data_IF_075163635680
#
_entry.id   IF_075163635680
#
_cell.length_a   1.000
_cell.length_b   1.000
_cell.length_c   1.000
_cell.angle_alpha   90.00
_cell.angle_beta   90.00
_cell.angle_gamma   90.00
#
_symmetry.space_group_name_H-M   'P 1'
#
loop_
_entity.id
_entity.type
_entity.pdbx_description
1 polymer ?
#
# COMPACT_ATOMS: atom_id res chain seq x y z
N UNK A 1 4.43 70.87 -26.21
CA UNK A 1 5.14 71.17 -25.19
C UNK A 1 4.31 70.38 -23.66
N UNK A 2 5.24 69.38 -23.46
CA UNK A 2 4.31 68.50 -22.78
C UNK A 2 5.28 68.89 -21.35
N UNK A 3 4.96 68.17 -20.25
CA UNK A 3 5.98 68.05 -19.38
C UNK A 3 5.99 66.27 -18.25
N UNK A 4 7.04 65.79 -18.86
CA UNK A 4 7.10 64.29 -18.72
C UNK A 4 7.34 64.25 -16.80
N UNK A 5 6.81 63.08 -16.12
CA UNK A 5 7.21 62.69 -15.19
C UNK A 5 7.59 61.37 -15.37
N UNK A 6 8.48 60.91 -14.69
CA UNK A 6 9.35 59.56 -14.66
C UNK A 6 9.16 59.37 -13.41
N UNK A 7 9.21 58.03 -12.99
CA UNK A 7 8.76 57.38 -11.91
C UNK A 7 10.28 56.08 -12.03
N UNK A 8 11.23 56.18 -10.97
CA UNK A 8 12.03 55.35 -10.99
C UNK A 8 11.56 54.42 -10.09
N UNK A 9 11.86 53.17 -10.54
CA UNK A 9 11.84 51.69 -9.53
C UNK A 9 12.86 51.55 -8.31
N UNK A 10 12.74 51.20 -7.75
CA UNK A 10 13.44 50.82 -6.58
C UNK A 10 14.05 49.31 -6.65
N UNK A 11 15.55 49.26 -6.39
CA UNK A 11 16.39 48.12 -6.17
C UNK A 11 16.41 47.12 -5.11
N UNK A 12 16.29 45.77 -5.10
CA UNK A 12 16.55 45.02 -3.73
C UNK A 12 17.95 44.69 -3.43
N UNK A 13 18.28 45.14 -2.15
CA UNK A 13 19.71 45.38 -1.32
C UNK A 13 19.29 44.08 -0.39
N UNK A 14 18.66 42.94 0.06
CA UNK A 14 18.43 42.00 0.83
C UNK A 14 18.71 40.42 0.60
N UNK A 15 19.46 40.24 -0.18
CA UNK A 15 19.84 38.25 -0.68
C UNK A 15 21.55 38.00 0.16
N UNK A 16 21.88 39.03 0.28
CA UNK A 16 23.60 38.05 0.67
C UNK A 16 23.88 37.45 2.14
N UNK A 17 22.72 38.33 3.54
CA UNK A 17 23.40 37.46 4.63
C UNK A 17 22.45 35.99 4.85
N UNK A 18 21.43 35.39 3.82
CA UNK A 18 20.62 34.21 4.66
C UNK A 18 21.65 32.86 3.89
N UNK A 19 22.75 32.91 3.31
CA UNK A 19 23.22 32.12 2.15
C UNK A 19 24.36 31.89 3.82
N UNK A 20 24.81 32.71 4.43
CA UNK A 20 26.36 32.64 5.60
C UNK A 20 25.80 31.38 6.63
N UNK A 21 24.22 31.42 7.00
CA UNK A 21 23.95 30.77 8.20
C UNK A 21 23.13 28.93 7.87
N UNK A 22 23.18 28.64 6.50
CA UNK A 22 22.84 27.59 6.05
C UNK A 22 24.78 26.66 6.09
N UNK A 23 25.41 27.33 5.35
CA UNK A 23 26.67 26.64 5.22
C UNK A 23 26.97 25.75 6.99
N UNK A 24 27.03 27.32 8.24
CA UNK A 24 27.71 26.70 9.50
C UNK A 24 26.50 25.37 9.80
N UNK A 25 25.18 25.47 9.75
CA UNK A 25 24.08 24.94 9.92
C UNK A 25 24.48 22.97 9.51
N UNK A 26 25.01 22.81 8.30
CA UNK A 26 25.54 21.75 7.35
C UNK A 26 26.82 21.43 7.69
N UNK A 27 27.79 21.77 8.34
CA UNK A 27 28.81 21.63 8.77
C UNK A 27 28.95 20.90 10.21
N UNK A 28 27.90 21.36 11.11
CA UNK A 28 27.95 21.01 12.45
C UNK A 28 26.80 19.38 12.50
N UNK A 29 25.90 19.19 11.38
CA UNK A 29 25.15 17.82 11.50
C UNK A 29 25.91 17.13 11.28
N UNK A 30 27.25 17.24 10.06
CA UNK A 30 28.07 16.39 9.30
C UNK A 30 28.97 16.18 10.27
N UNK A 31 29.58 16.72 11.43
CA UNK A 31 30.68 16.22 12.41
C UNK A 31 29.80 14.96 13.64
N UNK A 32 28.27 15.16 13.79
CA UNK A 32 27.80 14.64 14.40
C UNK A 32 28.01 12.92 13.63
N UNK A 33 27.68 12.77 12.78
CA UNK A 33 27.30 11.63 12.27
C UNK A 33 28.59 10.94 11.96
N UNK A 34 29.50 11.31 12.31
CA UNK A 34 31.15 10.25 12.01
C UNK A 34 31.38 9.96 13.39
N UNK A 35 30.59 10.11 14.76
CA UNK A 35 30.94 9.86 15.81
C UNK A 35 30.25 8.62 16.68
N UNK A 36 29.28 8.02 15.99
CA UNK A 36 28.45 7.26 16.25
C UNK A 36 29.26 5.28 15.75
N UNK A 37 30.25 4.59 15.61
CA UNK A 37 31.00 3.53 15.94
C UNK A 37 32.02 3.41 16.79
N UNK A 38 31.51 3.21 17.83
CA UNK A 38 32.53 2.51 18.76
C UNK A 38 32.02 1.39 19.04
N UNK A 39 32.39 -0.04 18.91
CA UNK A 39 31.92 -1.11 19.16
C UNK A 39 32.15 -1.83 20.66
N UNK A 40 31.56 -2.54 21.57
CA UNK A 40 32.02 -2.93 22.90
C UNK A 40 32.61 -4.14 22.77
N UNK A 41 34.23 -4.33 23.70
CA UNK A 41 34.73 -5.56 23.48
C UNK A 41 33.64 -7.18 24.18
N UNK A 42 34.21 -7.68 23.42
CA UNK A 42 33.91 -9.40 23.91
C UNK A 42 34.99 -10.00 25.15
N UNK A 43 34.28 -10.46 26.07
CA UNK A 43 34.87 -10.84 27.62
C UNK A 43 34.86 -12.40 26.29
N UNK A 44 35.91 -13.32 26.95
CA UNK A 44 36.26 -14.36 26.94
C UNK A 44 35.76 -15.71 27.55
N UNK A 45 34.83 -16.23 28.15
CA UNK A 45 34.96 -16.85 29.50
C UNK A 45 35.72 -18.75 29.45
N UNK A 46 36.63 -18.81 29.55
CA UNK A 46 37.57 -19.71 30.01
C UNK A 46 36.89 -20.98 30.99
N UNK A 47 36.61 -21.96 30.26
CA UNK A 47 36.02 -23.15 31.16
C UNK A 47 37.22 -24.50 30.99
N UNK A 48 38.10 -24.49 32.07
CA UNK A 48 39.31 -25.27 31.87
C UNK A 48 38.37 -26.77 32.85
N UNK A 49 38.78 -28.04 32.03
CA UNK A 49 38.34 -29.06 32.97
C UNK A 49 38.10 -29.94 34.52
N UNK A 50 37.48 -30.32 34.51
CA UNK A 50 37.31 -31.08 35.87
C UNK A 50 37.64 -32.91 35.53
N UNK A 51 38.79 -33.06 35.93
CA UNK A 51 39.80 -34.21 35.61
C UNK A 51 39.14 -35.38 37.13
N UNK A 52 38.47 -36.45 36.85
CA UNK A 52 38.50 -37.58 37.90
C UNK A 52 38.48 -38.61 37.40
N UNK A 53 40.53 -39.30 38.21
CA UNK A 53 40.61 -40.33 38.12
C UNK A 53 40.32 -40.79 38.86
N UNK A 54 39.18 -42.39 38.68
CA UNK A 54 39.32 -43.12 39.83
C UNK A 54 39.89 -44.88 38.76
N UNK A 55 40.65 -45.77 39.36
CA UNK A 55 41.22 -46.24 38.65
C UNK A 55 40.05 -47.92 39.39
N UNK A 56 39.75 -48.89 38.58
CA UNK A 56 39.78 -49.79 39.20
C UNK A 56 40.58 -51.11 37.85
N UNK A 57 41.53 -51.70 38.70
CA UNK A 57 42.54 -52.92 38.54
C UNK A 57 41.56 -53.98 37.99
N UNK A 58 41.68 -54.50 36.79
CA UNK A 58 40.88 -55.69 35.99
C UNK A 58 41.74 -56.74 35.61
N UNK A 59 41.83 -57.92 35.92
CA UNK A 59 43.54 -58.63 35.44
C UNK A 59 43.39 -58.84 34.09
N UNK A 60 44.75 -59.12 33.48
CA UNK A 60 45.19 -59.24 31.74
C UNK A 60 45.20 -60.72 31.77
N UNK A 61 44.35 -60.38 30.77
CA UNK A 61 44.15 -61.80 30.07
C UNK A 61 45.28 -61.75 28.88
N UNK A 62 45.65 -62.81 28.40
CA UNK A 62 46.43 -63.00 26.97
C UNK A 62 45.73 -62.46 25.57
N UNK A 63 46.23 -61.50 24.41
CA UNK A 63 45.77 -61.66 23.40
C UNK A 63 45.63 -62.64 22.34
N UNK A 64 44.21 -62.47 22.52
CA UNK A 64 44.15 -63.64 21.02
C UNK A 64 44.29 -63.19 19.67
N UNK A 65 45.13 -62.97 18.63
CA UNK A 65 44.73 -62.87 17.48
C UNK A 65 43.92 -63.00 16.89
N UNK A 66 42.66 -62.08 17.29
CA UNK A 66 41.39 -62.41 16.06
C UNK A 66 41.58 -60.93 14.90
N UNK A 67 41.56 -61.37 13.63
CA UNK A 67 41.48 -60.10 12.82
C UNK A 67 40.24 -59.29 13.14
N UNK A 68 40.47 -58.24 13.92
CA UNK A 68 39.72 -56.99 13.60
C UNK A 68 39.34 -56.37 12.70
N UNK A 69 38.22 -56.46 11.62
CA UNK A 69 38.09 -56.24 10.30
C UNK A 69 36.63 -54.60 11.31
N UNK A 70 37.47 -53.46 10.66
CA UNK A 70 36.75 -52.27 10.93
C UNK A 70 35.56 -52.22 10.88
N UNK A 71 34.70 -51.95 11.44
CA UNK A 71 33.33 -51.60 11.24
C UNK A 71 33.29 -50.08 10.27
N UNK A 72 33.19 -50.28 9.28
CA UNK A 72 33.07 -48.94 8.25
C UNK A 72 32.10 -47.84 9.51
N UNK A 73 32.94 -46.65 8.96
CA UNK A 73 32.16 -45.50 10.12
C UNK A 73 30.72 -45.41 9.38
N UNK A 74 29.26 -45.60 10.55
CA UNK A 74 28.31 -45.39 10.31
C UNK A 74 27.84 -44.00 9.74
N UNK A 75 27.88 -43.83 8.45
CA UNK A 75 27.13 -42.57 8.22
C UNK A 75 26.96 -42.01 9.07
N UNK A 76 26.98 -40.53 9.80
CA UNK A 76 25.55 -39.63 10.49
C UNK A 76 25.20 -39.41 9.64
N UNK A 77 23.88 -39.44 9.72
CA UNK A 77 22.97 -38.48 8.47
C UNK A 77 23.43 -37.24 8.50
N UNK A 78 24.11 -36.68 7.06
CA UNK A 78 24.37 -35.66 7.02
C UNK A 78 23.36 -34.35 6.79
N UNK A 79 23.06 -33.18 7.41
CA UNK A 79 22.06 -32.38 7.38
C UNK A 79 21.31 -32.59 6.40
N UNK A 80 20.02 -32.85 6.36
CA UNK A 80 19.39 -32.51 5.00
C UNK A 80 19.56 -30.81 4.47
N UNK A 81 19.98 -30.54 3.45
CA UNK A 81 20.47 -29.19 3.20
C UNK A 81 18.82 -28.57 3.30
N UNK A 82 18.80 -27.48 4.39
CA UNK A 82 17.32 -26.58 4.22
C UNK A 82 17.14 -26.06 3.03
N UNK A 83 15.93 -26.51 2.10
CA UNK A 83 15.73 -26.13 0.74
C UNK A 83 16.08 -24.05 0.74
N UNK A 84 16.66 -23.53 -0.08
CA UNK A 84 17.23 -22.60 -0.46
C UNK A 84 15.77 -21.76 -0.61
N UNK A 85 14.75 -20.79 -0.57
CA UNK A 85 13.72 -20.34 -0.62
C UNK A 85 14.59 -18.69 -1.27
N UNK A 86 13.93 -19.24 -2.42
CA UNK A 86 13.91 -17.72 -3.38
C UNK A 86 12.56 -17.36 -3.73
N UNK A 87 12.24 -16.13 -3.76
CA UNK A 87 10.99 -15.67 -4.36
C UNK A 87 11.06 -14.72 -5.74
N UNK A 88 10.32 -15.11 -6.23
CA UNK A 88 9.85 -14.46 -7.77
C UNK A 88 8.78 -13.18 -7.16
N UNK A 89 8.99 -11.69 -7.56
CA UNK A 89 7.48 -11.17 -7.48
C UNK A 89 6.99 -10.54 -8.72
N UNK A 90 5.97 -10.94 -9.10
CA UNK A 90 5.43 -10.61 -10.87
C UNK A 90 5.50 -8.69 -10.92
N UNK A 91 5.99 -8.71 -11.97
CA UNK A 91 5.60 -6.71 -12.34
C UNK A 91 4.46 -6.31 -11.81
N UNK A 92 3.39 -7.01 -11.89
CA UNK A 92 1.79 -6.52 -11.86
C UNK A 92 1.88 -6.42 -10.24
N UNK A 93 2.46 -7.04 -9.22
CA UNK A 93 2.52 -6.71 -7.69
C UNK A 93 2.50 -5.03 -7.66
N UNK A 94 1.60 -4.60 -6.78
CA UNK A 94 1.88 -3.21 -6.19
C UNK A 94 3.00 -2.84 -5.24
N UNK A 95 3.44 -0.87 -5.47
CA UNK A 95 5.08 -1.26 -4.46
C UNK A 95 4.68 -1.05 -3.14
N UNK A 96 3.71 -0.73 -3.03
CA UNK A 96 3.44 -0.42 -1.66
C UNK A 96 2.80 -2.17 -0.99
N UNK A 97 2.60 -2.86 -1.66
CA UNK A 97 2.37 -4.65 -1.17
C UNK A 97 3.92 -5.31 -1.45
N UNK A 98 4.74 -4.69 -2.62
CA UNK A 98 5.90 -5.41 -2.09
C UNK A 98 6.71 -4.76 -1.02
N UNK A 99 6.65 -3.66 -0.58
CA UNK A 99 7.12 -2.82 0.40
C UNK A 99 6.60 -3.42 1.88
N UNK A 100 5.54 -3.71 1.95
CA UNK A 100 4.70 -4.38 2.64
C UNK A 100 5.17 -6.02 3.28
N UNK A 101 5.58 -6.74 2.68
CA UNK A 101 5.86 -7.92 2.48
C UNK A 101 6.85 -8.14 3.56
N UNK A 102 5.43 -9.15 4.92
CA UNK A 102 6.79 -9.29 6.23
C UNK A 102 7.52 -10.87 5.97
N UNK A 103 8.45 -10.93 5.40
CA UNK A 103 9.28 -11.48 6.00
C UNK A 103 10.17 -12.00 7.22
N UNK A 104 10.76 -13.26 7.52
CA UNK A 104 11.12 -13.23 8.88
C UNK A 104 12.69 -13.12 8.78
N UNK A 105 13.23 -13.01 7.68
CA UNK A 105 14.59 -12.94 7.01
C UNK A 105 14.80 -12.34 5.59
N UNK A 106 15.54 -11.92 4.95
CA UNK A 106 15.68 -11.43 3.83
C UNK A 106 15.76 -12.97 3.12
N UNK A 107 14.54 -13.10 2.38
CA UNK A 107 14.49 -14.15 1.17
C UNK A 107 14.75 -13.55 -0.12
N UNK A 108 16.40 -14.20 -1.08
CA UNK A 108 16.84 -14.14 -1.98
C UNK A 108 15.89 -13.88 -3.09
N UNK A 109 16.16 -12.87 -4.15
CA UNK A 109 14.97 -12.37 -4.99
C UNK A 109 15.50 -13.61 -6.08
N UNK A 110 15.15 -14.37 -7.24
CA UNK A 110 14.83 -15.33 -8.01
C UNK A 110 15.67 -14.96 -8.99
N UNK A 111 16.39 -15.18 -10.31
CA UNK A 111 16.98 -14.78 -11.40
C UNK A 111 15.56 -14.93 -12.56
N UNK A 112 14.83 -15.66 -12.06
CA UNK A 112 13.66 -15.96 -13.08
C UNK A 112 12.06 -16.61 -12.29
N UNK A 113 11.30 -16.58 -12.68
CA UNK A 113 10.18 -17.12 -12.03
C UNK A 113 9.98 -18.76 -12.10
N UNK A 114 10.86 -19.47 -12.99
CA UNK A 114 11.36 -20.73 -12.83
C UNK A 114 11.82 -21.47 -12.24
N UNK A 115 12.74 -19.77 -11.49
CA UNK A 115 13.54 -20.61 -10.78
C UNK A 115 13.53 -20.07 -9.31
N UNK A 116 12.34 -19.52 -9.38
CA UNK A 116 11.98 -19.51 -7.85
C UNK A 116 11.27 -21.00 -6.73
N UNK A 117 11.65 -19.98 -5.70
CA UNK A 117 10.79 -21.55 -5.00
C UNK A 117 9.38 -20.82 -3.86
N UNK A 118 9.36 -19.70 -4.03
CA UNK A 118 8.08 -18.74 -4.08
C UNK A 118 7.93 -17.68 -4.80
N UNK A 119 6.36 -17.53 -5.10
CA UNK A 119 6.01 -16.70 -6.24
C UNK A 119 5.27 -15.44 -5.20
N UNK A 120 4.97 -14.24 -5.77
CA UNK A 120 3.61 -13.39 -5.44
C UNK A 120 3.11 -13.42 -6.84
N UNK A 121 1.77 -13.22 -7.49
CA UNK A 121 0.98 -13.27 -8.42
C UNK A 121 0.10 -13.07 -8.21
N UNK A 122 -0.73 -12.65 -9.30
CA UNK A 122 -2.47 -12.76 -9.34
C UNK A 122 -2.38 -14.13 -10.11
N UNK A 123 -3.86 -14.19 -9.57
CA UNK A 123 -4.97 -15.82 -9.80
C UNK A 123 -4.70 -16.08 -11.57
N UNK A 124 -4.38 -14.74 -11.88
CA UNK A 124 -4.15 -15.77 -13.66
C UNK A 124 -2.89 -15.67 -14.40
N UNK A 125 -1.93 -15.16 -13.32
CA UNK A 125 -0.20 -15.38 -13.65
C UNK A 125 -0.02 -16.33 -14.78
N UNK A 126 0.27 -16.47 -16.03
CA UNK A 126 0.47 -17.52 -16.58
C UNK A 126 2.28 -17.92 -16.09
N UNK A 127 3.00 -17.56 -15.67
CA UNK A 127 4.50 -17.64 -15.13
C UNK A 127 4.44 -19.03 -14.12
N UNK A 128 3.39 -19.16 -13.51
CA UNK A 128 3.10 -20.21 -12.40
C UNK A 128 2.94 -21.41 -13.10
N UNK A 129 4.40 -21.72 -13.69
CA UNK A 129 4.39 -23.08 -14.43
C UNK A 129 4.13 -23.96 -13.84
N UNK A 130 2.86 -25.01 -14.34
CA UNK A 130 2.09 -26.07 -13.86
C UNK A 130 1.27 -25.64 -12.82
N UNK A 131 0.32 -25.02 -12.40
CA UNK A 131 -0.62 -24.68 -11.71
C UNK A 131 -0.84 -25.99 -10.51
N UNK A 132 -0.97 -26.55 -11.30
CA UNK A 132 -1.22 -28.46 -10.50
C UNK A 132 0.04 -28.79 -9.83
N UNK A 133 1.26 -27.93 -9.90
CA UNK A 133 2.52 -28.03 -9.02
C UNK A 133 2.74 -27.27 -8.09
N UNK A 134 1.47 -26.38 -7.86
CA UNK A 134 1.52 -25.02 -6.37
C UNK A 134 0.82 -25.43 -5.37
N UNK A 135 1.52 -24.70 -4.27
CA UNK A 135 0.37 -24.40 -3.09
C UNK A 135 -0.06 -23.56 -2.85
N UNK A 136 -1.00 -22.93 -2.84
CA UNK A 136 -1.59 -21.33 -2.37
C UNK A 136 -1.09 -21.30 -1.09
N UNK A 137 -0.26 -20.72 -0.59
CA UNK A 137 -0.31 -20.23 0.99
C UNK A 137 -1.02 -19.09 1.65
N UNK A 138 -1.22 -17.86 0.70
CA UNK A 138 -1.90 -17.01 1.21
C UNK A 138 -2.59 -15.96 0.25
N UNK A 139 -3.79 -15.25 0.64
CA UNK A 139 -3.82 -14.28 -0.47
C UNK A 139 -4.18 -12.85 0.08
N UNK A 140 -3.90 -11.67 -0.27
CA UNK A 140 -4.51 -10.54 0.02
C UNK A 140 -5.27 -9.82 -1.12
N UNK A 141 -6.84 -9.16 -0.58
CA UNK A 141 -7.21 -8.52 -1.52
C UNK A 141 -6.59 -6.97 -1.87
N UNK A 142 -6.59 -6.36 -2.78
CA UNK A 142 -6.08 -4.79 -3.08
C UNK A 142 -6.83 -4.21 -3.96
N UNK A 143 -7.17 -2.85 -3.33
CA UNK A 143 -8.17 -2.63 -3.60
C UNK A 143 -7.97 -1.38 -4.69
N UNK A 144 -7.93 -1.26 -6.18
CA UNK A 144 -8.03 0.32 -6.76
C UNK A 144 -9.03 1.22 -7.10
N UNK A 145 -9.27 2.41 -7.03
CA UNK A 145 -10.05 3.18 -7.25
C UNK A 145 -10.00 4.08 -8.13
N UNK A 146 -11.18 3.92 -8.84
CA UNK A 146 -11.26 4.98 -10.19
C UNK A 146 -11.33 6.69 -9.24
N UNK A 147 -10.91 7.46 -9.71
CA UNK A 147 -10.70 8.80 -9.44
C UNK A 147 -10.54 9.66 -10.53
N UNK A 148 -11.17 11.24 -10.12
CA UNK A 148 -10.76 11.93 -10.74
C UNK A 148 -10.84 13.38 -9.87
N UNK A 149 -10.58 14.55 -10.75
CA UNK A 149 -10.41 15.73 -9.92
C UNK A 149 -11.17 16.31 -9.13
N UNK A 150 -11.16 16.64 -7.56
CA UNK A 150 -12.27 16.54 -6.67
C UNK A 150 -14.01 17.54 -7.35
N UNK A 151 -13.76 18.70 -8.15
CA UNK A 151 -14.73 19.39 -8.66
C UNK A 151 -15.79 19.04 -10.01
N UNK A 152 -14.91 17.27 -10.01
CA UNK A 152 -16.06 16.41 -10.78
C UNK A 152 -17.48 16.38 -10.50
N UNK A 153 -18.75 16.29 -11.19
CA UNK A 153 -19.70 16.56 -11.07
C UNK A 153 -20.22 14.45 -11.21
N UNK A 154 -20.37 13.99 -12.13
CA UNK A 154 -20.69 12.83 -11.85
C UNK A 154 -20.06 11.65 -10.52
N UNK A 155 -20.87 10.78 -10.40
CA UNK A 155 -20.25 10.13 -8.67
C UNK A 155 -20.28 8.77 -8.98
N UNK A 156 -20.49 8.08 -10.26
CA UNK A 156 -19.77 7.16 -10.53
C UNK A 156 -20.35 6.49 -12.25
N UNK A 157 -19.87 5.44 -12.15
CA UNK A 157 -19.71 5.16 -13.70
C UNK A 157 -20.29 3.20 -13.50
N UNK A 158 -20.48 2.88 -14.93
CA UNK A 158 -20.66 1.14 -15.19
C UNK A 158 -18.90 0.22 -15.08
N UNK A 159 -18.94 -0.65 -14.99
CA UNK A 159 -17.40 -1.19 -15.05
C UNK A 159 -16.91 -1.23 -16.84
N UNK A 160 -18.29 -1.74 -17.22
CA UNK A 160 -18.12 -1.58 -18.75
C UNK A 160 -17.77 -0.23 -19.59
N UNK A 161 -18.03 0.74 -19.03
CA UNK A 161 -17.55 1.85 -19.36
C UNK A 161 -15.92 1.67 -19.17
N UNK A 162 -15.62 1.59 -18.06
CA UNK A 162 -13.71 1.89 -17.95
C UNK A 162 -13.61 0.74 -18.65
N UNK A 163 -13.73 -0.19 -18.84
CA UNK A 163 -13.50 -1.31 -20.02
C UNK A 163 -13.69 -0.77 -20.99
N UNK A 164 -14.19 -0.53 -21.81
CA UNK A 164 -14.58 0.56 -23.08
C UNK A 164 -13.41 1.42 -22.99
N UNK A 165 -13.00 2.64 -22.20
CA UNK A 165 -12.26 3.44 -21.86
C UNK A 165 -10.74 2.49 -21.69
N UNK A 166 -10.43 1.44 -21.11
CA UNK A 166 -9.01 0.95 -21.46
C UNK A 166 -8.63 0.49 -22.55
N UNK A 167 -9.79 0.46 -23.52
CA UNK A 167 -9.62 -0.22 -24.77
C UNK A 167 -9.33 0.88 -25.79
N UNK A 168 -9.42 1.78 -25.17
CA UNK A 168 -9.44 3.37 -26.35
C UNK A 168 -10.78 3.67 -27.05
N UNK A 169 -11.67 2.95 -26.61
CA UNK A 169 -13.25 3.01 -27.17
C UNK A 169 -14.23 3.54 -26.08
N UNK A 170 -13.49 4.54 -25.12
CA UNK A 170 -14.22 5.29 -24.35
C UNK A 170 -15.40 5.98 -25.23
N UNK A 171 -16.61 5.89 -24.75
CA UNK A 171 -17.46 7.07 -24.83
C UNK A 171 -17.97 7.40 -23.65
N UNK A 172 -18.90 8.16 -24.10
CA UNK A 172 -19.91 8.86 -22.71
C UNK A 172 -18.89 9.93 -22.39
N UNK A 173 -18.93 9.48 -20.52
CA UNK A 173 -18.07 10.23 -19.82
C UNK A 173 -16.59 10.31 -20.06
N UNK A 174 -15.88 9.31 -20.30
CA UNK A 174 -14.61 9.24 -20.57
C UNK A 174 -14.43 9.87 -22.04
N UNK A 175 -14.97 9.84 -23.00
CA UNK A 175 -15.20 10.62 -23.94
C UNK A 175 -13.87 10.55 -25.22
N UNK A 176 -13.40 9.59 -25.25
CA UNK A 176 -12.14 9.15 -26.01
C UNK A 176 -10.75 8.84 -24.98
N UNK A 177 -10.75 9.88 -23.60
CA UNK A 177 -9.90 10.01 -23.20
C UNK A 177 -9.05 8.98 -22.68
N UNK A 178 -7.62 8.93 -22.27
CA UNK A 178 -7.03 7.86 -21.81
C UNK A 178 -7.16 8.17 -20.29
N UNK A 179 -7.05 6.16 -19.86
CA UNK A 179 -7.29 6.59 -17.85
C UNK A 179 -5.70 6.82 -17.77
N UNK A 180 -5.72 7.59 -16.76
CA UNK A 180 -4.00 7.90 -16.30
C UNK A 180 -3.74 6.73 -15.11
N UNK A 181 -2.26 6.32 -14.89
CA UNK A 181 -2.12 5.29 -13.83
C UNK A 181 -0.63 5.03 -14.07
N UNK A 182 0.14 4.52 -13.07
CA UNK A 182 1.36 4.33 -12.99
C UNK A 182 1.51 2.78 -13.78
N UNK A 183 2.83 2.56 -14.34
CA UNK A 183 3.03 1.47 -14.64
C UNK A 183 2.23 -0.01 -14.32
N UNK A 184 2.74 -0.20 -12.86
CA UNK A 184 2.58 -1.47 -12.18
C UNK A 184 0.96 -1.38 -11.86
N UNK A 185 -0.06 -0.80 -11.83
CA UNK A 185 -1.60 -0.76 -11.88
C UNK A 185 -1.68 -1.20 -13.47
N UNK A 186 -0.96 -0.51 -14.48
CA UNK A 186 -1.34 -0.69 -15.96
C UNK A 186 -0.60 -2.39 -16.10
N UNK A 187 0.05 -3.08 -15.33
CA UNK A 187 0.61 -4.38 -15.05
C UNK A 187 -0.69 -5.15 -14.83
N UNK A 188 -0.84 -4.98 -13.32
CA UNK A 188 -2.37 -5.21 -12.89
C UNK A 188 -3.78 -5.19 -14.06
N UNK A 189 -3.90 -4.16 -13.90
CA UNK A 189 -5.00 -4.39 -15.17
C UNK A 189 -4.69 -5.14 -16.67
N UNK A 190 -3.73 -4.90 -17.10
CA UNK A 190 -2.84 -5.83 -18.23
C UNK A 190 -3.02 -7.22 -18.10
N UNK A 191 -3.35 -7.71 -16.59
CA UNK A 191 -3.44 -9.03 -16.51
C UNK A 191 -4.75 -9.58 -16.27
N UNK A 192 -5.11 -8.56 -15.71
CA UNK A 192 -6.84 -9.15 -15.88
C UNK A 192 -7.88 -8.99 -17.07
N UNK A 193 -7.42 -7.98 -17.93
CA UNK A 193 -8.35 -7.55 -18.48
C UNK A 193 -7.73 -7.63 -20.16
N UNK A 194 -6.45 -8.00 -19.85
CA UNK A 194 -5.86 -8.04 -21.60
C UNK A 194 -4.77 -6.51 -21.53
N UNK A 195 -4.28 -7.05 -22.78
CA UNK A 195 -3.49 -5.35 -23.04
C UNK A 195 -4.91 -4.14 -23.46
N UNK A 196 -4.00 -2.79 -22.69
CA UNK A 196 -4.74 -1.70 -23.08
C UNK A 196 -4.97 -1.59 -24.49
N UNK A 197 -5.90 -0.71 -25.23
CA UNK A 197 -5.86 0.02 -26.55
C UNK A 197 -4.75 1.17 -26.66
N UNK A 198 -4.03 1.33 -28.10
CA UNK A 198 -3.26 1.82 -27.99
C UNK A 198 -3.25 3.66 -27.39
N UNK A 199 -4.40 3.99 -27.26
CA UNK A 199 -4.78 5.44 -26.74
C UNK A 199 -5.93 5.19 -25.08
N UNK A 200 -5.53 3.99 -24.94
CA UNK A 200 -6.79 3.67 -23.73
C UNK A 200 -6.04 4.36 -22.37
N UNK A 201 -5.02 4.49 -22.54
CA UNK A 201 -3.86 4.69 -21.05
C UNK A 201 -2.96 5.46 -21.14
N UNK A 202 -2.75 6.26 -20.57
CA UNK A 202 -1.90 7.24 -20.21
C UNK A 202 -0.60 6.99 -18.61
N UNK A 203 0.39 6.54 -19.41
CA UNK A 203 1.32 6.06 -18.19
C UNK A 203 2.03 7.22 -17.77
N UNK A 204 2.02 7.37 -16.15
CA UNK A 204 2.98 9.00 -15.93
C UNK A 204 3.39 8.19 -14.31
N UNK A 205 4.17 8.58 -13.52
CA UNK A 205 5.03 8.25 -12.68
C UNK A 205 3.67 8.59 -11.30
N UNK A 206 3.47 7.71 -9.95
CA UNK A 206 2.61 8.06 -8.89
C UNK A 206 2.35 9.66 -8.93
N UNK A 207 3.60 10.15 -8.16
CA UNK A 207 3.73 11.29 -8.12
C UNK A 207 3.47 12.44 -8.98
N UNK A 208 2.90 12.32 -9.94
CA UNK A 208 2.82 13.26 -10.93
C UNK A 208 1.14 13.15 -11.50
N UNK A 209 0.54 12.07 -11.33
CA UNK A 209 -0.93 11.65 -12.02
C UNK A 209 -1.47 12.58 -11.43
N UNK A 210 -1.74 13.23 -10.28
CA UNK A 210 -2.42 14.09 -9.39
C UNK A 210 -3.00 15.04 -9.87
N UNK A 211 -1.78 15.59 -9.82
CA UNK A 211 -0.90 17.48 -10.60
C UNK A 211 -0.85 17.10 -12.12
N UNK A 212 -1.28 16.22 -13.15
CA UNK A 212 -1.58 15.96 -14.16
C UNK A 212 -2.91 16.46 -14.60
N UNK A 213 -3.65 15.15 -13.47
CA UNK A 213 -5.20 14.92 -13.32
C UNK A 213 -6.13 16.52 -13.53
N UNK A 214 -5.58 17.30 -12.77
CA UNK A 214 -5.94 18.67 -12.56
C UNK A 214 -5.84 19.87 -13.45
N UNK A 215 -4.65 19.44 -13.94
CA UNK A 215 -4.20 20.42 -15.39
C UNK A 215 -5.32 19.75 -16.43
N UNK A 216 -5.22 19.01 -16.34
CA UNK A 216 -6.12 17.63 -18.20
C UNK A 216 -7.20 17.85 -17.89
N UNK A 217 -7.85 18.61 -17.12
CA UNK A 217 -9.53 18.02 -16.97
C UNK A 217 -10.23 18.44 -18.04
N UNK A 218 -11.52 17.36 -18.95
CA UNK A 218 -11.86 16.28 -17.15
C UNK A 218 -10.78 15.04 -17.78
N UNK A 219 -10.57 14.31 -16.31
CA UNK A 219 -9.87 13.10 -16.56
C UNK A 219 -9.98 12.20 -15.63
N UNK A 220 -9.31 11.10 -15.91
CA UNK A 220 -10.09 9.93 -15.03
C UNK A 220 -8.83 9.28 -14.92
N UNK A 221 -8.18 8.71 -13.67
CA UNK A 221 -6.96 8.05 -13.33
C UNK A 221 -7.88 6.81 -12.45
N UNK A 222 -7.19 5.40 -12.46
CA UNK A 222 -7.05 4.85 -11.31
C UNK A 222 -6.01 4.24 -10.78
N UNK A 223 -6.16 4.61 -9.49
CA UNK A 223 -4.86 4.88 -8.51
C UNK A 223 -5.22 3.36 -7.13
N UNK A 224 -4.18 2.68 -6.89
CA UNK A 224 -3.88 2.01 -5.52
C UNK A 224 -5.16 3.13 -4.50
N UNK A 225 -5.73 2.29 -3.66
CA UNK A 225 -6.59 2.99 -2.15
C UNK A 225 -5.80 3.82 -1.69
N UNK A 226 -4.38 3.46 -1.02
CA UNK A 226 -3.85 3.99 -0.43
C UNK A 226 -2.77 5.26 -1.17
N UNK A 227 -2.91 5.52 -2.21
CA UNK A 227 -2.70 6.88 -3.46
C UNK A 227 -3.90 7.85 -2.71
N UNK A 228 -5.29 7.88 -2.35
CA UNK A 228 -6.10 8.60 -2.11
C UNK A 228 -5.82 9.57 -1.51
N UNK A 229 -5.90 11.17 -1.96
CA UNK A 229 -5.82 12.00 -1.00
C UNK A 229 -7.11 13.20 -0.91
N UNK A 230 -7.50 13.92 -0.82
CA UNK A 230 -8.24 14.78 -0.61
C UNK A 230 -9.02 15.74 -1.85
N UNK A 231 -7.59 15.95 -2.46
CA UNK A 231 -7.88 16.25 -4.31
C UNK A 231 -8.06 15.43 -5.08
N UNK A 232 -8.80 14.43 -4.76
CA UNK A 232 -9.52 13.17 -5.42
C UNK A 232 -10.72 13.35 -4.73
N UNK A 233 -11.36 13.06 -6.29
CA UNK A 233 -12.69 12.30 -5.94
C UNK A 233 -13.06 11.03 -6.39
N UNK A 234 -13.21 10.22 -5.76
CA UNK A 234 -13.26 8.50 -5.60
C UNK A 234 -14.79 8.30 -6.53
N UNK A 235 -15.20 7.78 -7.88
CA UNK A 235 -16.57 7.67 -8.25
C UNK A 235 -16.98 5.96 -7.77
N UNK A 236 -18.19 6.04 -7.83
CA UNK A 236 -18.43 4.68 -7.76
C UNK A 236 -18.25 4.36 -8.61
N UNK A 237 -18.41 2.02 -8.98
CA UNK A 237 -18.20 1.80 -9.57
C UNK A 237 -19.29 0.92 -9.95
N UNK A 238 -20.28 0.55 -10.83
CA UNK A 238 -21.40 -0.12 -10.51
C UNK A 238 -22.54 -0.03 -8.92
N UNK A 239 -22.58 1.59 -9.06
CA UNK A 239 -23.03 1.94 -7.73
C UNK A 239 -22.39 1.39 -6.50
N UNK A 240 -20.86 0.89 -5.88
CA UNK A 240 -20.41 0.75 -5.30
C UNK A 240 -18.76 1.87 -4.84
N UNK A 241 -18.54 2.10 -4.05
CA UNK A 241 -17.30 3.02 -3.15
C UNK A 241 -16.67 1.80 -2.56
N UNK A 242 -15.16 2.39 -2.73
CA UNK A 242 -14.32 1.69 -1.95
C UNK A 242 -14.34 2.78 -0.53
N UNK A 243 -14.54 3.99 -0.46
CA UNK A 243 -14.55 4.44 0.96
C UNK A 243 -15.81 4.17 1.41
N UNK A 244 -16.90 3.64 1.34
CA UNK A 244 -17.82 3.29 1.95
C UNK A 244 -17.23 2.12 3.24
N UNK A 245 -18.32 2.39 4.11
CA UNK A 245 -18.07 1.87 5.85
C UNK A 245 -18.15 0.09 5.47
N UNK A 246 -18.97 -0.10 5.12
CA UNK A 246 -19.76 -1.10 4.87
C UNK A 246 -19.15 -1.85 3.13
N UNK A 247 -17.71 -1.85 3.17
CA UNK A 247 -17.41 -2.11 1.79
C UNK A 247 -17.32 -3.62 1.94
N UNK A 248 -17.84 -4.44 0.54
CA UNK A 248 -17.35 -5.56 0.29
C UNK A 248 -16.36 -5.66 -0.74
N UNK A 249 -15.54 -5.91 -0.35
CA UNK A 249 -14.03 -6.01 -1.25
C UNK A 249 -14.66 -6.93 -2.78
N UNK A 250 -15.72 -8.16 -2.26
CA UNK A 250 -15.68 -8.98 -3.26
C UNK A 250 -16.93 -8.88 -4.62
N UNK A 251 -17.80 -7.28 -4.20
CA UNK A 251 -18.78 -6.64 -4.88
C UNK A 251 -17.86 -5.66 -5.85
N UNK A 252 -16.77 -5.07 -5.18
CA UNK A 252 -15.92 -4.22 -6.38
C UNK A 252 -15.29 -4.28 -6.98
N UNK A 253 -15.54 -4.32 -8.26
CA UNK A 253 -14.67 -4.58 -9.56
C UNK A 253 -13.00 -4.47 -9.76
N UNK A 254 -13.00 -3.49 -8.53
CA UNK A 254 -11.70 -2.86 -8.57
C UNK A 254 -10.62 -3.25 -7.43
N UNK A 255 -11.03 -4.67 -6.90
CA UNK A 255 -10.23 -5.58 -6.11
C UNK A 255 -9.80 -6.64 -6.62
N UNK A 256 -8.33 -6.62 -6.13
CA UNK A 256 -7.86 -7.60 -7.30
C UNK A 256 -7.08 -8.41 -5.76
N UNK A 257 -6.98 -9.56 -5.77
CA UNK A 257 -6.51 -10.46 -5.24
C UNK A 257 -5.16 -10.80 -5.89
N UNK A 258 -4.25 -10.98 -4.53
CA UNK A 258 -2.82 -10.88 -5.05
C UNK A 258 -2.55 -12.64 -4.19
N UNK A 259 -1.82 -13.19 -5.05
CA UNK A 259 -1.75 -14.80 -4.27
C UNK A 259 -0.33 -15.29 -3.87
N UNK A 260 -0.01 -15.93 -2.73
CA UNK A 260 1.39 -16.23 -2.22
C UNK A 260 1.80 -17.59 -2.87
N UNK A 261 2.38 -18.43 -3.70
CA UNK A 261 2.51 -19.71 -4.23
C UNK A 261 3.57 -20.20 -3.35
N UNK A 262 4.02 -21.32 -3.44
CA UNK A 262 4.90 -21.91 -2.88
C UNK A 262 5.18 -23.41 -3.55
N UNK A 263 6.28 -23.95 -3.84
CA UNK A 263 6.84 -25.36 -4.21
C UNK A 263 6.16 -26.22 -3.42
N UNK A 264 5.53 -27.39 -3.48
CA UNK A 264 5.29 -28.13 -2.77
C UNK A 264 6.85 -28.67 -1.40
N UNK A 265 8.06 -28.74 -2.20
CA UNK A 265 8.84 -29.10 -1.47
C UNK A 265 9.60 -28.07 -0.87
N UNK A 266 9.27 -26.82 -0.96
CA UNK A 266 9.24 -25.45 -0.38
C UNK A 266 8.45 -25.15 1.41
N UNK A 267 7.33 -24.93 1.64
CA UNK A 267 6.08 -25.01 2.09
C UNK A 267 6.61 -25.92 3.34
N UNK A 268 7.17 -26.41 4.15
CA UNK A 268 7.59 -27.03 5.13
C UNK A 268 8.83 -26.02 5.89
N UNK A 269 9.55 -25.76 4.72
CA UNK A 269 10.77 -24.73 5.64
C UNK A 269 10.17 -23.57 5.35
N UNK A 270 9.26 -23.21 4.76
CA UNK A 270 8.85 -21.47 4.83
C UNK A 270 7.73 -21.54 6.21
N UNK A 271 7.11 -22.65 6.90
CA UNK A 271 6.54 -22.77 7.94
C UNK A 271 7.39 -22.79 8.80
N UNK A 272 8.41 -23.49 8.99
CA UNK A 272 9.14 -23.44 9.82
C UNK A 272 10.14 -21.95 10.07
N UNK A 273 10.10 -21.07 9.12
CA UNK A 273 10.41 -19.94 8.90
C UNK A 273 9.79 -19.06 9.94
N UNK A 274 8.35 -18.91 9.58
CA UNK A 274 7.23 -18.28 10.02
C UNK A 274 7.01 -18.32 11.74
N UNK A 275 6.66 -19.76 11.37
CA UNK A 275 6.93 -20.15 13.32
C UNK A 275 7.89 -20.00 14.34
N UNK A 276 8.63 -19.91 13.55
CA UNK A 276 10.07 -19.19 14.55
C UNK A 276 10.27 -17.92 14.87
N UNK A 277 9.78 -17.05 13.93
CA UNK A 277 9.89 -15.67 13.76
C UNK A 277 8.31 -15.10 14.71
N UNK A 278 7.18 -15.76 14.44
CA UNK A 278 6.06 -15.80 15.24
C UNK A 278 5.23 -15.04 14.08
N UNK A 279 5.53 -14.80 13.05
CA UNK A 279 4.90 -14.12 11.70
C UNK A 279 3.42 -15.27 11.46
N UNK A 280 2.43 -14.95 11.29
CA UNK A 280 1.31 -15.38 10.75
C UNK A 280 1.17 -15.43 9.31
N UNK A 281 1.35 -14.20 8.94
CA UNK A 281 1.66 -14.34 7.34
C UNK A 281 2.42 -13.03 6.74
N UNK A 282 2.97 -13.29 5.38
CA UNK A 282 3.95 -12.48 4.98
C UNK A 282 2.80 -11.46 4.03
N UNK A 283 1.80 -12.32 3.37
CA UNK A 283 0.96 -11.08 2.51
C UNK A 283 0.34 -9.86 3.65
N UNK A 284 0.37 -8.76 3.59
CA UNK A 284 -0.46 -7.54 4.58
C UNK A 284 -2.10 -8.43 4.11
N UNK A 285 -2.98 -8.17 5.16
CA UNK A 285 -4.61 -8.19 5.14
C UNK A 285 -5.29 -7.30 4.03
N UNK A 286 -4.73 -6.20 3.60
CA UNK A 286 -5.04 -5.51 2.55
C UNK A 286 -4.59 -3.71 2.39
N UNK A 287 -4.72 -3.40 1.78
CA UNK A 287 -4.61 -1.78 1.62
C UNK A 287 -5.75 -1.40 1.69
N UNK A 288 -6.91 -1.87 2.19
CA UNK A 288 -7.69 -1.00 2.87
C UNK A 288 -8.30 -1.55 4.00
N UNK A 289 -7.92 -0.73 5.13
CA UNK A 289 -8.20 -0.58 6.89
C UNK A 289 -9.47 -0.24 6.95
N UNK A 290 -10.72 -0.44 7.35
CA UNK A 290 -11.98 0.14 7.55
C UNK A 290 -11.79 0.67 8.85
N UNK A 291 -10.82 0.37 10.18
CA UNK A 291 -10.91 1.24 11.64
C UNK A 291 -9.91 2.39 11.07
N UNK A 292 -8.99 2.47 9.60
CA UNK A 292 -8.86 3.77 9.23
C UNK A 292 -9.30 4.72 8.20
N UNK A 293 -10.36 4.61 8.72
CA UNK A 293 -11.50 5.26 8.06
C UNK A 293 -12.32 6.19 8.85
N UNK A 294 -12.89 7.58 8.42
CA UNK A 294 -13.76 8.12 9.13
C UNK A 294 -14.50 9.24 8.26
N UNK A 295 -15.98 9.08 7.93
CA UNK A 295 -16.85 9.82 7.46
C UNK A 295 -17.24 11.03 8.28
N UNK A 296 -16.65 12.19 7.64
CA UNK A 296 -17.22 13.42 8.23
C UNK A 296 -18.10 13.97 7.43
N UNK A 297 -19.36 14.29 7.60
CA UNK A 297 -20.43 14.82 7.06
C UNK A 297 -20.47 16.27 7.36
N UNK A 298 -21.05 17.82 6.38
CA UNK A 298 -19.97 18.88 6.88
C UNK A 298 -21.22 19.48 6.17
N UNK A 299 -22.07 20.44 6.92
CA UNK A 299 -23.72 21.40 5.54
C UNK A 299 -22.62 22.62 5.57
N UNK A 300 -23.20 23.00 4.74
CA UNK A 300 -23.26 24.37 4.17
C UNK A 300 -23.37 25.13 5.12
N UNK A 301 -22.78 26.53 4.80
CA UNK A 301 -22.33 27.24 6.58
C UNK A 301 -24.24 28.00 6.66
N UNK A 302 -24.78 28.13 6.31
CA UNK A 302 -26.22 28.23 6.12
C UNK A 302 -27.12 27.28 6.70
N UNK A 303 -27.02 25.92 7.03
CA UNK A 303 -27.61 24.93 7.03
C UNK A 303 -29.38 25.44 7.42
N UNK A 304 -29.40 25.89 8.99
CA UNK A 304 -30.40 25.92 9.30
C UNK A 304 -31.05 27.53 9.43
N UNK A 305 -30.88 28.48 8.84
CA UNK A 305 -30.98 29.87 8.41
C UNK A 305 -32.52 30.21 7.82
N UNK A 306 -32.59 31.08 7.66
CA UNK A 306 -33.88 31.76 6.66
C UNK A 306 -34.85 30.44 6.32
N UNK A 307 -35.15 30.00 5.02
CA UNK A 307 -35.67 28.88 4.76
C UNK A 307 -36.04 27.63 5.45
N UNK A 308 -34.68 27.41 5.77
CA UNK A 308 -34.65 26.47 6.34
C UNK A 308 -35.99 26.74 7.86
N UNK A 309 -35.17 27.43 8.29
CA UNK A 309 -36.07 28.14 9.99
C UNK A 309 -37.31 28.33 9.64
N UNK A 310 -37.63 28.86 8.34
CA UNK A 310 -39.23 28.96 7.88
C UNK A 310 -39.77 27.68 7.93
N UNK A 311 -39.25 26.43 7.52
CA UNK A 311 -39.87 25.70 6.57
C UNK A 311 -40.02 24.93 8.21
N UNK A 312 -38.87 24.90 9.26
CA UNK A 312 -39.20 24.22 10.71
C UNK A 312 -40.18 25.07 11.35
N UNK A 313 -40.38 26.30 11.42
CA UNK A 313 -41.62 26.78 12.05
C UNK A 313 -43.47 26.28 11.51
N UNK A 314 -43.13 26.63 10.27
CA UNK A 314 -44.19 26.23 9.54
C UNK A 314 -44.96 24.43 9.35
N UNK A 315 -43.76 23.75 9.31
CA UNK A 315 -43.81 21.87 9.29
C UNK A 315 -43.26 21.67 10.22
N UNK A 316 -42.87 21.61 11.47
CA UNK A 316 -42.19 21.67 12.49
C UNK A 316 -40.49 21.25 12.59
N UNK A 317 -40.31 20.94 13.83
CA UNK A 317 -38.52 21.49 14.35
C UNK A 317 -37.79 20.35 13.42
N UNK A 318 -38.22 19.27 13.26
CA UNK A 318 -37.72 18.02 12.78
C UNK A 318 -37.46 17.89 11.26
N UNK A 319 -38.21 18.31 11.11
CA UNK A 319 -38.11 19.06 8.98
C UNK A 319 -37.07 18.93 8.27
N UNK A 320 -36.16 19.58 8.95
CA UNK A 320 -34.63 19.29 8.22
C UNK A 320 -34.38 18.44 7.64
N UNK A 321 -34.36 17.50 9.07
CA UNK A 321 -33.77 16.34 9.39
C UNK A 321 -35.11 14.95 8.92
N UNK A 322 -35.73 15.37 8.56
CA UNK A 322 -36.57 14.15 7.62
C UNK A 322 -36.46 12.98 6.86
N UNK A 323 -35.07 13.38 5.79
CA UNK A 323 -34.86 13.87 4.48
C UNK A 323 -33.51 12.99 4.66
N UNK A 324 -32.55 13.76 5.45
CA UNK A 324 -31.46 13.29 5.37
C UNK A 324 -30.73 13.05 6.83
N UNK A 325 -31.90 12.83 7.78
CA UNK A 325 -31.24 12.55 9.52
C UNK A 325 -30.78 11.67 9.37
N UNK A 326 -31.13 10.45 8.78
CA UNK A 326 -30.39 9.04 8.69
C UNK A 326 -29.06 9.04 8.42
N UNK A 327 -28.46 9.38 7.11
CA UNK A 327 -27.47 9.99 6.44
C UNK A 327 -26.44 10.72 7.62
N UNK A 328 -26.89 11.57 8.00
CA UNK A 328 -26.30 12.73 8.75
C UNK A 328 -25.64 12.07 10.53
N UNK A 329 -26.77 10.59 10.36
CA UNK A 329 -26.07 9.56 11.94
C UNK A 329 -25.19 8.53 11.44
N UNK A 330 -25.43 8.31 9.91
CA UNK A 330 -24.41 7.05 9.89
C UNK A 330 -22.96 7.57 9.61
N UNK A 331 -22.62 9.01 9.54
CA UNK A 331 -21.38 9.50 9.78
C UNK A 331 -20.52 9.50 11.06
N UNK A 332 -19.69 8.99 11.58
CA UNK A 332 -18.15 9.38 12.61
C UNK A 332 -18.59 10.31 13.20
N UNK A 333 -18.83 11.61 12.10
CA UNK A 333 -18.85 12.93 12.63
C UNK A 333 -19.55 13.77 11.66
N UNK A 334 -20.65 14.20 12.85
CA UNK A 334 -21.46 15.55 11.64
C UNK A 334 -21.22 17.05 12.79
N UNK A 335 -21.21 17.73 11.51
CA UNK A 335 -20.81 19.40 11.51
C UNK A 335 -21.80 19.84 10.82
N UNK A 336 -22.52 20.82 11.30
CA UNK A 336 -23.61 21.12 11.33
C UNK A 336 -23.10 22.49 11.45
N UNK A 337 -22.97 23.03 10.36
CA UNK A 337 -22.82 24.81 10.17
C UNK A 337 -23.67 25.69 9.96
N UNK A 338 -23.99 26.75 11.13
CA UNK A 338 -25.05 27.61 11.12
C UNK A 338 -24.38 29.45 11.26
N UNK A 339 -24.50 29.80 10.22
CA UNK A 339 -23.91 31.17 10.35
C UNK A 339 -24.92 32.31 10.23
N UNK A 340 -25.62 32.12 11.32
CA UNK A 340 -26.49 33.28 11.70
C UNK A 340 -26.38 34.64 12.08
N UNK A 341 -26.64 35.95 11.66
CA UNK A 341 -26.28 37.37 12.17
C UNK A 341 -27.38 37.40 13.54
N UNK A 342 -26.73 37.62 14.60
CA UNK A 342 -27.19 38.12 15.86
C UNK A 342 -27.78 39.16 15.63
N UNK A 343 -28.21 40.09 14.98
CA UNK A 343 -29.20 41.16 14.47
C UNK A 343 -30.23 41.67 15.40
N UNK A 344 -30.03 42.58 16.41
CA UNK A 344 -31.42 42.85 17.24
C UNK A 344 -32.91 43.02 16.24
N UNK A 345 -32.94 43.58 15.04
CA UNK A 345 -33.93 43.67 14.58
C UNK A 345 -34.10 42.48 13.30
N UNK A 346 -33.55 41.86 13.58
CA UNK A 346 -33.74 40.37 12.48
C UNK A 346 -35.23 40.04 12.54
N UNK A 347 -36.02 39.98 10.97
CA UNK A 347 -37.60 39.36 11.41
C UNK A 347 -37.34 38.32 11.70
N UNK A 348 -38.95 37.85 12.03
CA UNK A 348 -38.79 35.89 11.74
C UNK A 348 -38.30 35.87 10.49
N UNK A 349 -38.09 34.61 10.85
CA UNK A 349 -37.94 33.78 9.47
C UNK A 349 -39.01 33.82 8.46
#
# INVERSE_FOLDING_TARGET
MSPTHLHSKPQPKHARLAAAGKIISILVVLILIIGACTAPPASPGTTEPIAVDEVLSMEEMPPSHTPFQPVPPTSTPSPTPEPDLSIWISPAVPAELESNLNFPEAIPGAESAEDAALWISLDQDPLAGNPEEMVEVSTTPWVFALVAPFPTIPDGVALQDIRSAWKGEGSGLFGGLPLLMDQRTGSTLTAMWGPSGPDGVHFLPPEDILDYAWNHRPSWAIVPFEALEPRWKVLHIDGVSPLAKEFDPGAYPLTITYHMWSRPGSLDALHARLESAGISSILPPANRDPNRLSVVMVTGVTALVRATAWMMVTRGIEFPARDVGDLLREADITHISNEVAFAPDCPAP
#
